data_IF_527965448058
#
_entry.id   IF_527965448058
#
_cell.length_a   1.000
_cell.length_b   1.000
_cell.length_c   1.000
_cell.angle_alpha   90.00
_cell.angle_beta   90.00
_cell.angle_gamma   90.00
#
_symmetry.space_group_name_H-M   'P 1'
#
loop_
_entity.id
_entity.type
_entity.pdbx_description
1 polymer ?
#
# COMPACT_ATOMS: atom_id res chain seq x y z
N UNK A 1 -18.74 6.35 -17.72
CA UNK A 1 -18.91 5.44 -17.01
C UNK A 1 -18.80 5.08 -15.50
N UNK A 2 -20.05 4.79 -14.17
CA UNK A 2 -19.46 4.61 -13.27
C UNK A 2 -18.45 3.38 -12.89
N UNK A 3 -17.41 3.77 -12.28
CA UNK A 3 -16.11 2.49 -12.42
C UNK A 3 -16.52 1.90 -10.84
N UNK A 4 -17.31 2.60 -10.06
CA UNK A 4 -17.66 1.79 -8.97
C UNK A 4 -19.06 0.70 -8.94
N UNK A 5 -19.62 1.24 -9.87
CA UNK A 5 -21.50 0.45 -9.75
C UNK A 5 -21.23 -0.95 -9.93
N UNK A 6 -20.28 -2.06 -10.62
CA UNK A 6 -20.04 -3.43 -10.35
C UNK A 6 -18.84 -3.76 -9.17
N UNK A 7 -18.53 -2.81 -8.30
CA UNK A 7 -17.50 -3.37 -7.32
C UNK A 7 -17.85 -3.76 -6.17
N UNK A 8 -17.89 -5.21 -5.51
CA UNK A 8 -18.56 -5.60 -4.26
C UNK A 8 -16.81 -5.08 -3.43
N UNK A 9 -17.56 -4.33 -2.53
CA UNK A 9 -16.65 -4.38 -1.58
C UNK A 9 -16.13 -5.49 -0.60
N UNK A 10 -14.92 -4.95 -0.07
CA UNK A 10 -15.09 -6.48 0.86
C UNK A 10 -15.90 -6.42 2.06
N UNK A 11 -16.38 -7.73 2.63
CA UNK A 11 -17.25 -8.19 3.79
C UNK A 11 -17.11 -7.13 5.03
N UNK A 12 -16.01 -6.63 5.64
CA UNK A 12 -16.05 -5.93 6.63
C UNK A 12 -15.27 -4.55 6.59
N UNK A 13 -15.57 -4.45 5.33
CA UNK A 13 -15.21 -2.86 4.53
C UNK A 13 -15.95 -1.50 5.73
N UNK A 14 -17.49 -1.90 5.45
CA UNK A 14 -18.27 -1.06 6.07
C UNK A 14 -18.26 -0.96 7.54
N UNK A 15 -18.12 -1.85 8.33
CA UNK A 15 -17.52 -1.67 9.81
C UNK A 15 -15.97 -0.79 10.20
N UNK A 16 -15.04 -0.98 8.93
CA UNK A 16 -14.08 -0.27 9.29
C UNK A 16 -14.54 1.40 8.91
N UNK A 17 -15.23 1.56 7.75
CA UNK A 17 -15.51 2.46 7.39
C UNK A 17 -16.34 3.48 8.61
N UNK A 18 -17.28 2.83 9.06
CA UNK A 18 -17.90 2.98 10.69
C UNK A 18 -17.02 4.19 11.42
N UNK A 19 -15.80 3.18 12.20
CA UNK A 19 -15.47 3.20 12.74
C UNK A 19 -14.33 4.14 12.54
N UNK A 20 -13.71 4.72 10.92
CA UNK A 20 -13.25 5.08 10.69
C UNK A 20 -13.83 7.12 10.57
N UNK A 21 -15.03 6.63 10.32
CA UNK A 21 -15.66 7.98 9.94
C UNK A 21 -16.15 8.43 11.80
N UNK A 22 -16.26 7.63 13.00
CA UNK A 22 -16.36 8.13 14.31
C UNK A 22 -14.86 8.72 14.54
N UNK A 23 -13.83 8.04 14.20
CA UNK A 23 -12.20 8.89 14.79
C UNK A 23 -12.16 10.33 14.12
N UNK A 24 -12.86 10.42 12.57
CA UNK A 24 -12.09 11.40 12.20
C UNK A 24 -11.41 10.91 11.69
N UNK A 25 -10.53 10.04 11.26
CA UNK A 25 -9.54 10.07 10.23
C UNK A 25 -9.52 10.77 9.10
N UNK A 26 -8.49 11.61 8.57
CA UNK A 26 -8.86 12.75 7.43
C UNK A 26 -8.21 12.08 6.30
N UNK A 27 -7.64 10.75 6.36
CA UNK A 27 -6.54 10.36 5.07
C UNK A 27 -6.87 8.84 4.82
N UNK A 28 -7.86 8.55 4.63
CA UNK A 28 -8.83 7.43 4.15
C UNK A 28 -8.62 7.23 2.61
N UNK A 29 -7.72 6.11 2.24
CA UNK A 29 -7.86 5.61 1.39
C UNK A 29 -9.32 5.46 0.37
N UNK A 30 -9.45 5.49 -0.71
CA UNK A 30 -10.50 5.47 -1.66
C UNK A 30 -11.05 4.19 -2.04
N UNK A 31 -12.34 3.71 -2.77
CA UNK A 31 -12.29 2.74 -2.61
C UNK A 31 -12.26 2.12 -4.34
N UNK A 32 -11.95 3.48 -5.07
CA UNK A 32 -11.30 2.76 -6.60
C UNK A 32 -9.82 2.21 -6.05
N UNK A 33 -8.91 2.64 -5.09
CA UNK A 33 -7.70 2.74 -5.06
C UNK A 33 -7.52 1.20 -4.47
N UNK A 34 -8.63 0.94 -3.05
CA UNK A 34 -9.03 -0.13 -2.68
C UNK A 34 -9.45 -1.61 -3.62
N UNK A 35 -9.99 -1.28 -5.24
CA UNK A 35 -10.24 -1.86 -5.66
C UNK A 35 -9.06 -2.36 -6.87
N UNK A 36 -8.44 -1.64 -7.27
CA UNK A 36 -7.18 -1.92 -8.12
C UNK A 36 -6.23 -2.71 -6.83
N UNK A 37 -5.64 -2.16 -5.91
CA UNK A 37 -5.08 -2.71 -4.80
C UNK A 37 -5.73 -4.70 -5.19
N UNK A 38 -6.75 -4.65 -4.85
CA UNK A 38 -7.79 -6.32 -4.27
C UNK A 38 -7.03 -7.06 -5.63
N UNK A 39 -7.22 -6.59 -6.90
CA UNK A 39 -7.41 -6.83 -8.16
C UNK A 39 -5.77 -7.12 -8.54
N UNK A 40 -4.86 -6.30 -7.86
CA UNK A 40 -3.27 -6.66 -8.09
C UNK A 40 -3.06 -7.72 -7.03
N UNK A 41 -3.55 -7.88 -5.96
CA UNK A 41 -3.26 -8.56 -4.43
C UNK A 41 -3.73 -10.36 -5.47
N UNK A 42 -4.91 -10.42 -5.49
CA UNK A 42 -5.36 -11.63 -6.67
C UNK A 42 -4.27 -11.95 -7.88
N UNK A 43 -3.88 -11.37 -8.21
CA UNK A 43 -2.78 -12.13 -9.65
C UNK A 43 -1.51 -12.38 -8.48
N UNK A 44 -1.23 -12.67 -7.22
CA UNK A 44 -0.24 -12.68 -6.68
C UNK A 44 -0.45 -14.08 -5.84
N UNK A 45 -0.92 -15.29 -6.26
CA UNK A 45 -1.24 -16.16 -5.54
C UNK A 45 0.05 -16.61 -5.08
N UNK A 46 -0.05 -16.89 -3.55
CA UNK A 46 0.85 -17.45 -2.67
C UNK A 46 2.05 -16.19 -2.08
N UNK A 47 1.39 -15.11 -2.55
CA UNK A 47 2.44 -13.81 -2.16
C UNK A 47 2.65 -13.43 -1.24
N UNK A 48 3.89 -12.87 -0.69
CA UNK A 48 4.11 -11.91 0.33
C UNK A 48 4.08 -10.20 -0.68
N UNK A 49 2.94 -9.61 0.47
CA UNK A 49 2.56 -8.32 0.15
C UNK A 49 2.54 -7.69 1.46
N UNK A 50 3.44 -6.24 1.42
CA UNK A 50 3.46 -4.62 2.58
C UNK A 50 2.76 -3.82 1.91
N UNK A 51 2.67 -3.33 2.85
CA UNK A 51 1.64 -2.12 3.14
C UNK A 51 2.31 -0.89 3.81
N UNK A 52 2.72 -0.17 3.29
CA UNK A 52 3.18 1.08 4.47
C UNK A 52 2.34 2.23 4.57
N UNK A 53 1.73 2.19 5.82
CA UNK A 53 0.42 2.94 5.96
C UNK A 53 -0.70 2.41 6.01
N UNK A 54 -0.69 1.79 7.22
CA UNK A 54 -1.97 1.43 7.70
C UNK A 54 -3.48 1.83 7.95
N UNK A 55 -3.14 3.08 8.30
CA UNK A 55 -4.46 3.77 8.89
C UNK A 55 -5.24 3.35 9.91
N UNK A 56 -6.54 3.19 9.48
CA UNK A 56 -7.36 2.33 10.20
C UNK A 56 -8.27 1.12 9.30
N UNK A 57 -6.97 1.10 7.86
CA UNK A 57 -6.66 -0.34 7.66
C UNK A 57 -7.75 -0.77 6.38
N UNK A 58 -8.20 -0.05 5.84
CA UNK A 58 -9.34 0.54 4.45
C UNK A 58 -8.94 -0.01 3.45
N UNK A 59 -7.42 -0.01 2.89
CA UNK A 59 -6.55 -0.47 2.10
C UNK A 59 -6.14 -2.19 2.44
N UNK A 60 -6.00 -2.53 3.65
CA UNK A 60 -5.22 -3.18 4.19
C UNK A 60 -6.56 -4.39 4.12
N UNK A 61 -7.74 -4.01 4.23
CA UNK A 61 -9.21 -4.77 4.05
C UNK A 61 -9.59 -5.47 2.52
N UNK A 62 -9.05 -4.62 1.71
CA UNK A 62 -9.15 -4.92 0.09
C UNK A 62 -8.20 -5.56 -0.58
N UNK A 63 -6.79 -5.52 0.31
CA UNK A 63 -5.63 -6.34 -0.26
C UNK A 63 -6.33 -7.96 0.38
N UNK A 64 -6.75 -8.02 1.50
CA UNK A 64 -7.10 -9.11 2.26
C UNK A 64 -7.97 -9.83 1.53
N UNK A 65 -9.33 -9.38 1.02
CA UNK A 65 -10.16 -9.77 0.06
C UNK A 65 -9.87 -10.39 -1.20
N UNK A 66 -8.44 -9.34 -1.91
CA UNK A 66 -7.92 -9.91 -3.14
C UNK A 66 -7.06 -11.19 -3.08
N UNK A 67 -6.38 -11.53 -1.74
CA UNK A 67 -5.58 -12.51 -1.38
C UNK A 67 -5.62 -13.93 -1.30
N UNK A 68 -5.25 -14.65 -2.16
CA UNK A 68 -5.61 -16.51 -1.73
C UNK A 68 -4.96 -16.56 -0.56
N UNK A 69 -5.64 -17.88 0.12
CA UNK A 69 -5.37 -18.54 1.26
C UNK A 69 -3.85 -18.82 1.87
N UNK A 70 -3.24 -18.41 1.16
CA UNK A 70 -1.56 -18.72 1.20
C UNK A 70 -0.46 -17.70 1.30
N UNK A 71 -1.11 -16.54 0.78
CA UNK A 71 -0.91 -15.20 0.60
C UNK A 71 -0.52 -14.66 2.05
N UNK A 72 0.17 -13.60 2.16
CA UNK A 72 0.54 -13.30 3.65
C UNK A 72 0.66 -11.28 3.26
N UNK A 73 -0.19 -11.01 4.31
CA UNK A 73 0.23 -9.33 4.29
C UNK A 73 0.70 -8.70 5.51
N UNK A 74 1.71 -7.96 5.67
CA UNK A 74 2.05 -7.62 6.78
C UNK A 74 2.18 -5.66 6.18
N UNK A 75 1.66 -5.32 7.34
CA UNK A 75 0.99 -3.74 7.12
C UNK A 75 1.45 -2.97 8.31
N UNK A 76 2.06 -1.89 7.76
CA UNK A 76 2.82 -1.27 9.17
C UNK A 76 2.71 0.70 9.50
N UNK A 77 2.44 0.90 10.12
CA UNK A 77 2.08 2.60 11.09
C UNK A 77 1.88 2.76 11.82
N UNK A 78 2.68 4.08 12.59
CA UNK A 78 3.20 4.70 13.66
C UNK A 78 2.16 5.03 14.39
N UNK A 79 0.61 5.32 13.93
CA UNK A 79 -0.59 5.56 14.94
C UNK A 79 -0.79 4.40 15.53
N UNK A 80 -0.78 3.71 17.05
CA UNK A 80 -1.16 2.79 17.24
C UNK A 80 -3.03 2.74 17.44
N UNK A 81 -3.52 4.31 17.54
CA UNK A 81 -4.70 4.54 17.46
C UNK A 81 -5.56 4.14 16.42
N UNK A 82 -4.83 4.55 15.60
CA UNK A 82 -5.34 4.42 13.50
C UNK A 82 -5.46 2.68 14.12
N UNK A 83 -4.27 2.33 13.99
CA UNK A 83 -4.24 0.64 13.67
C UNK A 83 -5.17 -0.03 14.53
N UNK A 84 -6.02 0.51 16.09
CA UNK A 84 -6.36 -0.44 16.53
C UNK A 84 -7.53 -0.59 15.67
N UNK A 85 -8.24 0.05 14.91
CA UNK A 85 -9.63 -0.07 13.98
C UNK A 85 -9.07 -1.45 13.22
N UNK A 86 -8.03 -0.87 12.63
CA UNK A 86 -7.93 -2.61 12.15
C UNK A 86 -7.27 -3.60 12.79
N UNK A 87 -6.86 -3.88 14.08
CA UNK A 87 -6.62 -4.79 14.73
C UNK A 87 -7.91 -5.78 15.21
N UNK A 88 -8.81 -4.71 15.64
CA UNK A 88 -10.15 -4.99 16.01
C UNK A 88 -10.92 -5.92 15.14
N UNK A 89 -10.85 -5.15 13.96
CA UNK A 89 -11.74 -5.24 12.72
C UNK A 89 -11.15 -6.71 11.75
N UNK A 90 -10.10 -6.90 11.42
CA UNK A 90 -9.02 -7.58 10.55
C UNK A 90 -8.27 -8.62 11.42
N UNK A 91 -7.91 -8.49 12.31
CA UNK A 91 -6.58 -9.12 13.41
C UNK A 91 -6.91 -10.58 13.65
N UNK A 92 -8.68 -10.95 13.24
CA UNK A 92 -8.62 -12.46 12.99
C UNK A 92 -8.19 -13.29 11.87
N UNK A 93 -7.96 -12.14 10.78
CA UNK A 93 -7.20 -12.66 9.80
C UNK A 93 -5.42 -13.57 10.19
N UNK A 94 -5.43 -14.60 9.48
CA UNK A 94 -4.08 -15.24 9.84
C UNK A 94 -2.67 -14.83 8.51
N UNK A 95 -3.57 -14.53 7.86
CA UNK A 95 -2.42 -13.70 6.49
C UNK A 95 -2.27 -12.64 7.20
N UNK A 96 -3.07 -11.92 7.99
CA UNK A 96 -2.08 -10.26 8.27
C UNK A 96 -1.12 -10.29 9.82
N UNK A 97 -0.34 -9.74 9.36
CA UNK A 97 0.27 -9.64 10.47
C UNK A 97 0.79 -7.52 10.50
N UNK A 98 0.48 -6.97 11.70
CA UNK A 98 -0.17 -5.69 11.59
C UNK A 98 0.95 -5.27 12.62
N UNK A 99 1.96 -3.99 12.30
CA UNK A 99 3.01 -3.95 13.75
C UNK A 99 3.06 -2.42 13.59
N UNK A 100 2.84 -1.91 14.77
CA UNK A 100 3.42 -0.62 15.11
C UNK A 100 4.80 -0.48 15.40
N UNK A 101 5.04 0.21 14.44
CA UNK A 101 6.47 0.92 14.38
C UNK A 101 6.24 2.30 13.66
N UNK A 102 7.56 2.96 13.68
CA UNK A 102 8.07 3.92 12.17
C UNK A 102 8.42 2.91 11.20
N UNK A 103 8.00 3.11 9.89
CA UNK A 103 8.12 2.08 8.32
C UNK A 103 9.46 2.47 8.20
N UNK A 104 10.31 4.00 8.19
CA UNK A 104 11.60 3.84 8.22
C UNK A 104 12.31 3.06 8.96
N UNK A 105 12.14 2.35 10.02
CA UNK A 105 12.57 1.38 11.24
C UNK A 105 12.52 0.48 10.65
N UNK A 106 10.84 0.07 9.91
CA UNK A 106 11.01 -1.39 9.97
C UNK A 106 11.51 -1.83 8.78
N UNK A 107 11.63 -1.25 8.07
CA UNK A 107 12.60 -1.04 6.48
C UNK A 107 13.61 -1.25 6.67
N UNK A 108 14.31 -0.71 7.58
CA UNK A 108 15.88 -1.10 7.86
C UNK A 108 15.96 -2.12 8.68
N UNK A 109 15.39 -2.84 9.42
CA UNK A 109 15.42 -4.01 10.10
C UNK A 109 15.23 -5.21 9.24
N UNK A 110 14.87 -5.04 7.79
CA UNK A 110 14.87 -6.38 7.38
C UNK A 110 15.84 -6.41 6.65
N UNK A 111 16.59 -7.92 6.74
CA UNK A 111 17.75 -8.49 6.35
C UNK A 111 18.15 -8.43 5.12
N UNK A 112 19.57 -8.48 4.94
CA UNK A 112 20.05 -8.09 4.11
C UNK A 112 19.16 -9.30 2.17
N UNK A 113 19.40 -10.50 2.49
CA UNK A 113 18.44 -11.40 1.55
C UNK A 113 17.40 -10.87 1.65
N UNK A 114 16.19 -10.11 2.05
CA UNK A 114 14.83 -9.44 1.68
C UNK A 114 15.18 -8.22 0.90
N UNK A 115 16.05 -7.59 1.33
CA UNK A 115 16.63 -6.37 0.59
C UNK A 115 16.95 -6.69 -0.75
N UNK A 116 17.44 -8.10 -1.08
CA UNK A 116 17.99 -8.13 -2.45
C UNK A 116 17.06 -8.97 -3.60
N UNK A 117 15.88 -9.02 -2.83
CA UNK A 117 14.86 -9.50 -3.92
C UNK A 117 14.94 -11.32 -3.91
N UNK A 118 15.25 -11.06 -2.94
CA UNK A 118 15.32 -12.68 -3.25
C UNK A 118 14.24 -13.76 -2.44
N UNK A 119 14.36 -14.79 -2.09
CA UNK A 119 13.32 -15.59 -1.39
C UNK A 119 12.37 -15.03 -0.62
N UNK A 120 13.18 -13.96 0.16
CA UNK A 120 12.22 -13.19 1.33
C UNK A 120 12.10 -11.82 1.17
N UNK A 121 12.04 -11.23 -0.26
CA UNK A 121 11.30 -10.20 -0.98
C UNK A 121 9.69 -10.24 -1.31
N UNK A 122 9.50 -8.74 -1.58
CA UNK A 122 7.54 -8.79 -2.05
C UNK A 122 7.22 -8.80 -2.73
N UNK A 123 5.83 -9.57 -2.93
CA UNK A 123 5.61 -9.68 -4.68
C UNK A 123 4.60 -8.55 -4.61
N UNK A 124 4.15 -7.74 -3.89
CA UNK A 124 3.14 -6.20 -3.72
C UNK A 124 3.67 -5.59 -2.98
N UNK A 125 4.31 -4.40 -3.08
CA UNK A 125 4.49 -2.96 -2.27
C UNK A 125 3.28 -2.07 -2.17
N UNK A 126 2.50 -1.69 -1.37
CA UNK A 126 1.42 -0.71 -1.57
C UNK A 126 2.18 0.49 -0.69
N UNK A 127 2.86 1.51 -0.70
CA UNK A 127 3.16 2.52 -0.33
C UNK A 127 2.40 3.98 -0.47
N UNK A 128 1.91 4.06 1.06
CA UNK A 128 0.63 5.00 0.97
C UNK A 128 1.24 5.73 2.80
N UNK A 129 2.62 5.78 2.45
CA UNK A 129 3.08 6.68 3.63
C UNK A 129 4.14 7.56 3.08
N UNK A 130 4.78 8.44 3.82
CA UNK A 130 6.17 9.47 3.14
C UNK A 130 6.83 8.10 3.07
N UNK A 131 7.34 7.72 3.72
CA UNK A 131 8.33 6.08 4.05
C UNK A 131 7.89 5.17 2.62
N UNK A 132 8.49 5.29 1.85
CA UNK A 132 8.60 4.22 0.42
C UNK A 132 8.26 5.32 -0.84
N UNK A 133 7.67 6.05 -0.39
CA UNK A 133 7.18 7.52 -1.45
C UNK A 133 8.68 8.21 -1.47
N UNK A 134 8.60 8.90 -0.49
CA UNK A 134 9.82 10.50 -0.32
C UNK A 134 11.48 10.01 0.49
N UNK A 135 10.54 8.83 1.38
CA UNK A 135 11.28 8.53 2.36
C UNK A 135 12.23 6.98 1.59
N UNK A 136 13.75 6.61 1.88
CA UNK A 136 13.85 5.11 1.75
C UNK A 136 13.06 4.78 0.69
N UNK A 137 12.70 5.31 -0.14
CA UNK A 137 12.54 4.19 -1.68
C UNK A 137 13.17 3.74 -2.13
N UNK A 138 14.84 3.59 -2.22
CA UNK A 138 15.66 2.79 -2.54
C UNK A 138 15.45 1.43 -2.22
N UNK A 139 15.49 1.66 -0.73
CA UNK A 139 15.22 0.33 0.16
C UNK A 139 13.81 -0.13 0.08
N UNK A 140 12.78 -0.11 -0.41
CA UNK A 140 11.31 -0.70 -0.56
C UNK A 140 11.44 -0.90 -1.71
N UNK A 141 11.79 -0.41 -2.89
CA UNK A 141 12.12 -1.00 -4.07
C UNK A 141 13.33 -2.34 -4.33
N UNK A 142 14.16 -2.03 -3.53
CA UNK A 142 14.98 -3.33 -3.40
C UNK A 142 14.69 -4.78 -2.32
N UNK A 143 13.49 -4.63 -1.94
CA UNK A 143 12.46 -5.38 -1.62
C UNK A 143 11.77 -6.35 -2.48
N UNK A 144 11.42 -5.63 -3.31
CA UNK A 144 10.24 -6.12 -4.60
C UNK A 144 10.72 -7.03 -5.03
N UNK A 145 10.18 -8.29 -5.88
CA UNK A 145 10.53 -9.03 -6.24
C UNK A 145 10.65 -8.65 -7.37
N UNK A 146 11.56 -9.16 -8.86
CA UNK A 146 11.13 -9.29 -10.55
C UNK A 146 9.77 -9.68 -10.58
N UNK A 147 8.44 -9.00 -11.81
CA UNK A 147 7.66 -9.05 -11.41
C UNK A 147 6.61 -8.91 -10.25
N UNK A 148 6.86 -8.25 -9.44
CA UNK A 148 6.50 -7.71 -8.14
C UNK A 148 6.26 -6.13 -8.85
N UNK A 149 4.66 -5.95 -7.64
CA UNK A 149 4.30 -4.64 -7.52
C UNK A 149 4.14 -3.58 -7.36
N UNK A 150 4.93 -2.23 -7.31
CA UNK A 150 4.84 -1.29 -6.54
C UNK A 150 3.77 -0.54 -6.81
N UNK A 151 2.66 -0.18 -5.74
CA UNK A 151 1.83 1.07 -5.92
C UNK A 151 1.95 2.32 -4.72
N UNK A 152 1.79 3.43 -5.44
CA UNK A 152 2.34 4.83 -4.77
C UNK A 152 1.02 5.31 -4.82
N UNK A 153 -0.07 6.01 -3.64
CA UNK A 153 -1.16 6.96 -4.00
C UNK A 153 -0.52 8.12 -3.49
N UNK A 154 -2.06 9.05 -3.67
CA UNK A 154 -1.86 10.34 -3.29
C UNK A 154 -0.78 11.08 -4.22
N UNK A 155 -0.91 10.88 -5.61
CA UNK A 155 -0.02 11.30 -6.68
C UNK A 155 -0.92 12.50 -7.41
N UNK A 156 -2.47 12.59 -6.70
CA UNK A 156 -2.95 14.43 -7.55
C UNK A 156 -3.07 15.15 -6.03
N UNK A 157 -3.39 16.47 -6.78
CA UNK A 157 -3.32 17.45 -5.66
C UNK A 157 -4.72 16.74 -4.57
N UNK A 158 -4.73 17.17 -3.72
CA UNK A 158 -5.30 16.92 -2.50
C UNK A 158 -5.78 18.26 -1.61
N UNK A 159 -6.55 18.75 -1.57
CA UNK A 159 -7.00 20.16 -0.37
C UNK A 159 -6.15 19.53 1.37
N UNK A 160 -6.07 18.31 1.29
CA UNK A 160 -5.27 17.85 3.00
C UNK A 160 -3.83 17.83 3.11
N UNK A 161 -3.30 18.36 1.87
CA UNK A 161 -1.95 17.78 1.71
C UNK A 161 -1.47 19.33 2.51
N UNK A 162 -0.15 19.19 3.22
CA UNK A 162 0.79 20.14 3.07
C UNK A 162 1.58 21.21 2.27
N UNK A 163 1.67 21.83 2.06
CA UNK A 163 2.31 22.64 0.63
C UNK A 163 3.44 22.50 0.51
N UNK A 164 4.33 21.36 1.30
CA UNK A 164 5.58 21.00 0.80
C UNK A 164 5.62 19.53 0.06
N UNK A 165 4.20 19.07 -0.18
CA UNK A 165 3.86 17.64 -0.44
C UNK A 165 4.02 17.63 -2.07
N UNK A 166 3.27 19.21 -2.64
CA UNK A 166 2.42 18.96 -3.95
C UNK A 166 4.13 19.24 -4.61
N UNK A 167 5.30 19.61 -4.15
CA UNK A 167 6.52 19.72 -5.37
C UNK A 167 7.41 18.39 -5.33
N UNK A 168 7.08 17.57 -4.43
CA UNK A 168 7.44 16.28 -3.95
C UNK A 168 7.32 15.40 -5.16
N UNK A 169 5.74 15.50 -5.69
CA UNK A 169 5.62 14.63 -6.55
C UNK A 169 5.92 14.47 -7.87
N UNK A 170 5.99 15.65 -9.02
CA UNK A 170 6.78 15.88 -9.72
C UNK A 170 8.32 15.00 -9.90
N UNK A 171 8.94 15.36 -8.20
CA UNK A 171 10.00 14.85 -8.23
C UNK A 171 10.30 13.26 -8.37
N UNK A 172 9.24 12.33 -7.62
CA UNK A 172 8.99 11.34 -7.52
C UNK A 172 9.00 10.49 -9.02
N UNK A 173 7.82 11.02 -9.49
CA UNK A 173 7.58 10.70 -10.60
C UNK A 173 9.02 10.77 -11.73
N UNK A 174 9.42 11.45 -11.95
CA UNK A 174 11.03 11.87 -12.49
C UNK A 174 11.88 10.83 -12.53
N UNK A 175 12.25 10.09 -10.76
CA UNK A 175 12.71 9.84 -10.32
C UNK A 175 12.20 7.85 -10.24
N UNK A 176 11.43 7.60 -10.71
CA UNK A 176 10.68 6.61 -11.06
C UNK A 176 10.42 6.08 -12.62
N UNK A 177 10.50 7.14 -13.49
CA UNK A 177 10.52 7.32 -14.67
C UNK A 177 11.59 6.87 -15.62
N UNK A 178 12.97 7.21 -14.65
CA UNK A 178 14.32 6.97 -14.75
C UNK A 178 15.35 5.76 -14.91
N UNK A 179 14.02 4.80 -13.77
CA UNK A 179 14.72 3.43 -13.63
C UNK A 179 14.51 2.36 -14.31
N UNK A 180 15.50 2.08 -15.31
CA UNK A 180 15.27 1.07 -16.45
C UNK A 180 14.67 -0.20 -15.76
N UNK A 181 14.81 -0.63 -13.79
CA UNK A 181 14.39 -1.58 -13.86
C UNK A 181 13.23 -1.78 -13.41
N UNK A 182 12.31 -0.26 -14.18
CA UNK A 182 11.10 -0.65 -13.36
C UNK A 182 10.32 -0.31 -14.96
N UNK A 183 9.05 -1.01 -14.74
CA UNK A 183 7.72 -0.72 -15.72
C UNK A 183 6.65 -0.03 -15.38
N UNK A 184 6.81 1.58 -15.45
CA UNK A 184 5.90 2.36 -14.85
C UNK A 184 4.82 3.09 -15.46
N UNK A 185 3.89 2.84 -14.64
CA UNK A 185 2.42 4.13 -15.43
C UNK A 185 1.96 4.82 -14.76
N UNK A 186 1.35 6.05 -14.58
CA UNK A 186 0.85 7.03 -13.89
C UNK A 186 -0.56 7.17 -14.37
N UNK A 187 -1.03 6.91 -13.02
CA UNK A 187 -2.97 6.73 -13.50
C UNK A 187 -3.62 8.27 -12.89
N UNK A 188 -3.23 9.03 -13.53
CA UNK A 188 -5.01 10.00 -12.53
C UNK A 188 -6.39 9.95 -12.87
N UNK A 189 -6.16 8.91 -11.41
CA UNK A 189 -7.71 8.25 -11.47
C UNK A 189 -7.71 8.04 -9.71
N UNK A 190 -8.75 8.11 -9.10
CA UNK A 190 -8.94 8.08 -7.61
C UNK A 190 -7.62 9.18 -6.87
N UNK A 191 -7.47 9.10 -6.08
CA UNK A 191 -6.10 9.53 -5.43
C UNK A 191 -4.94 10.33 -6.09
N UNK A 192 -4.86 9.43 -7.27
CA UNK A 192 -3.86 9.51 -8.35
C UNK A 192 -2.83 8.39 -7.55
N UNK A 193 -2.18 7.49 -8.58
CA UNK A 193 -1.99 6.35 -8.34
C UNK A 193 -0.26 6.39 -9.31
N UNK A 194 0.79 5.87 -8.79
CA UNK A 194 1.89 5.56 -9.47
C UNK A 194 1.76 3.97 -9.52
N UNK A 195 1.37 2.89 -10.50
CA UNK A 195 1.94 1.82 -10.43
C UNK A 195 2.69 0.77 -11.62
N UNK A 196 4.39 0.87 -10.67
CA UNK A 196 5.42 -0.08 -11.24
C UNK A 196 5.63 -1.17 -11.17
N UNK A 197 6.24 -1.97 -12.01
CA UNK A 197 6.66 -3.62 -11.89
C UNK A 197 8.14 -3.55 -12.64
N UNK A 198 8.53 -4.18 -11.21
CA UNK A 198 10.00 -4.42 -11.54
C UNK A 198 10.15 -5.83 -12.51
N UNK A 199 11.13 -5.42 -13.22
CA UNK A 199 11.67 -6.21 -14.61
C UNK A 199 12.21 -7.25 -14.04
N UNK A 200 12.59 -8.85 -14.94
CA UNK A 200 13.67 -9.66 -14.39
C UNK A 200 14.49 -9.62 -14.81
#
# INVERSE_FOLDING_TARGET
MDDLAFIQPPALLAAIERRTAAFGFPMASEPRTGALLRTLAAAKPGGRLLELGTGTGLATAWLLDGMDPHATLTTVDIDPTAQAIARDVLGADRRLDIVTQDAAVFLAGLTAAESRGGSGGFDLIFADAMVGKYEMLDQALALLRPGGFYIIDDMLPQASWPEEHAPRVPRLMATLADRAELCVVNLAWSSGLVVAVRRG
#
